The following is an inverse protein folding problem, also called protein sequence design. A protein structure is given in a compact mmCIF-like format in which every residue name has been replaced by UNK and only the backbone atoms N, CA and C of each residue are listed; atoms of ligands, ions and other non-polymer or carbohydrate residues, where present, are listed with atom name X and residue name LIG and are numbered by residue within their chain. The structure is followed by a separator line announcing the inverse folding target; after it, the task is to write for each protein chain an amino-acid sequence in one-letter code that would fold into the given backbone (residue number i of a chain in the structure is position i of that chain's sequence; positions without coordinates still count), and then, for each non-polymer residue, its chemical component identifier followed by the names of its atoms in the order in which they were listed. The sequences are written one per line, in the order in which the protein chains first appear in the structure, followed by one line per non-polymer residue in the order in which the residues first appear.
data_IF_376191153859
#
_entry.id   IF_376191153859
#
_cell.length_a   1.000
_cell.length_b   1.000
_cell.length_c   1.000
_cell.angle_alpha   90.00
_cell.angle_beta   90.00
_cell.angle_gamma   90.00
#
_symmetry.space_group_name_H-M   'P 1'
#
loop_
_entity.id
_entity.type
_entity.pdbx_description
1 polymer ?
#
# COMPACT_ATOMS: atom_id res chain seq x y z
N UNK A 1 -17.33 -1.12 -2.39
CA UNK A 1 -16.27 0.27 -2.25
C UNK A 1 -17.21 1.14 -2.10
N UNK A 2 -18.34 1.21 -2.75
CA UNK A 2 -18.86 2.09 -3.26
C UNK A 2 -20.05 2.65 -1.56
N UNK A 3 -19.76 1.40 -1.02
CA UNK A 3 -20.40 1.02 0.28
C UNK A 3 -19.84 2.03 1.75
N UNK A 4 -18.52 2.09 1.00
CA UNK A 4 -17.24 2.51 2.26
C UNK A 4 -17.29 4.47 1.56
N UNK A 5 -17.78 4.88 1.03
CA UNK A 5 -18.26 6.71 0.47
C UNK A 5 -17.09 6.68 -1.19
N UNK A 6 -16.99 5.43 -1.71
CA UNK A 6 -15.78 5.60 -2.82
C UNK A 6 -16.95 6.47 -4.17
N UNK A 7 -16.46 7.33 -4.20
CA UNK A 7 -16.63 7.65 -5.86
C UNK A 7 -16.49 6.98 -6.88
N UNK A 8 -17.26 6.69 -7.94
CA UNK A 8 -17.11 6.52 -9.41
C UNK A 8 -15.56 7.04 -10.04
N UNK A 9 -15.06 8.53 -9.84
CA UNK A 9 -14.18 8.79 -10.35
C UNK A 9 -12.80 8.14 -9.36
N UNK A 10 -12.99 8.06 -8.30
CA UNK A 10 -11.55 7.72 -6.92
C UNK A 10 -11.69 5.93 -7.63
N UNK A 11 -12.75 5.13 -7.95
CA UNK A 11 -12.33 3.77 -7.94
C UNK A 11 -11.96 3.85 -9.31
N UNK A 12 -11.59 4.50 -10.47
CA UNK A 12 -11.90 4.92 -11.90
C UNK A 12 -10.19 5.15 -11.68
N UNK A 13 -9.81 6.15 -10.77
CA UNK A 13 -8.36 6.48 -10.74
C UNK A 13 -7.63 5.42 -10.00
N UNK A 14 -7.98 4.50 -9.18
CA UNK A 14 -7.96 3.30 -8.05
C UNK A 14 -7.40 2.20 -9.17
N UNK A 15 -8.73 2.13 -10.16
CA UNK A 15 -8.16 0.62 -10.93
C UNK A 15 -7.86 0.93 -12.32
N UNK A 16 -7.65 1.94 -12.57
CA UNK A 16 -6.54 2.04 -13.53
C UNK A 16 -5.21 2.50 -12.93
N UNK A 17 -4.39 2.53 -12.25
CA UNK A 17 -3.07 2.65 -11.39
C UNK A 17 -2.62 1.07 -10.79
N UNK A 18 -3.73 0.25 -10.49
CA UNK A 18 -3.97 -1.01 -9.27
C UNK A 18 -5.11 -1.69 -10.34
N UNK A 19 -4.90 -2.16 -11.52
CA UNK A 19 -5.87 -3.14 -11.98
C UNK A 19 -6.53 -4.44 -11.38
N UNK A 20 -5.03 -4.79 -10.87
CA UNK A 20 -4.78 -6.50 -10.06
C UNK A 20 -5.24 -6.28 -8.88
N UNK A 21 -6.17 -5.23 -8.56
CA UNK A 21 -7.02 -5.82 -7.41
C UNK A 21 -8.60 -6.03 -7.74
N UNK A 22 -8.78 -6.11 -8.93
CA UNK A 22 -10.13 -6.96 -9.27
C UNK A 22 -9.66 -8.53 -9.52
N UNK A 23 -8.62 -9.26 -9.46
CA UNK A 23 -8.17 -10.19 -9.74
C UNK A 23 -8.02 -10.58 -7.85
N UNK A 24 -8.24 -9.92 -7.34
CA UNK A 24 -8.37 -10.61 -5.26
C UNK A 24 -9.86 -11.34 -5.71
N UNK A 25 -9.76 -12.84 -5.01
CA UNK A 25 -10.72 -13.57 -4.93
C UNK A 25 -11.58 -13.29 -3.93
N UNK A 26 -11.16 -12.12 -2.59
CA UNK A 26 -12.32 -11.95 -1.52
C UNK A 26 -12.11 -10.40 -1.28
N UNK A 27 -13.33 -10.17 -0.62
CA UNK A 27 -14.24 -8.99 -1.17
C UNK A 27 -13.86 -8.33 -0.10
N UNK A 28 -13.14 -8.87 1.21
CA UNK A 28 -12.78 -8.62 2.80
C UNK A 28 -11.36 -7.92 2.19
N UNK A 29 -10.46 -8.73 1.38
CA UNK A 29 -8.79 -8.46 0.59
C UNK A 29 -9.17 -6.91 -0.01
N UNK A 30 -9.99 -6.96 -1.09
CA UNK A 30 -10.57 -5.94 -1.89
C UNK A 30 -10.15 -4.84 -1.42
N UNK A 31 -11.37 -4.80 -0.18
CA UNK A 31 -11.89 -3.35 0.77
C UNK A 31 -10.67 -3.18 1.45
N UNK A 32 -9.61 -4.01 1.93
CA UNK A 32 -8.44 -3.40 2.69
C UNK A 32 -7.38 -3.07 1.91
N UNK A 33 -7.52 -3.35 0.96
CA UNK A 33 -6.54 -3.40 -0.24
C UNK A 33 -6.65 -1.69 -0.92
N UNK A 34 -8.22 -1.59 -1.33
CA UNK A 34 -8.58 -0.27 -1.68
C UNK A 34 -8.40 1.19 -0.61
N UNK A 35 -7.91 0.47 0.66
CA UNK A 35 -7.93 1.66 1.49
C UNK A 35 -6.87 2.17 1.48
N UNK A 36 -5.79 0.98 1.06
CA UNK A 36 -3.80 1.10 0.86
C UNK A 36 -3.43 2.32 0.25
N UNK A 37 -4.44 1.81 -1.21
CA UNK A 37 -4.15 2.56 -2.23
C UNK A 37 -4.58 3.89 -1.99
N UNK A 38 -6.31 4.33 -1.58
CA UNK A 38 -6.52 5.52 -1.32
C UNK A 38 -6.06 6.49 -0.04
N UNK A 39 -4.36 5.46 1.01
CA UNK A 39 -3.99 6.06 1.93
C UNK A 39 -2.65 6.79 1.01
N UNK A 40 -2.69 5.82 -0.20
CA UNK A 40 -0.63 6.23 -0.85
C UNK A 40 -1.01 7.73 -1.66
N UNK A 41 -2.38 7.58 -2.11
CA UNK A 41 -2.60 8.70 -3.28
C UNK A 41 -3.08 9.96 -2.55
N UNK A 42 -3.58 9.41 -1.27
CA UNK A 42 -3.88 10.83 -0.52
C UNK A 42 -2.37 11.71 0.52
N UNK A 43 -1.46 10.79 0.89
CA UNK A 43 -0.13 10.89 1.14
C UNK A 43 0.58 11.63 0.15
N UNK A 44 -0.03 11.43 -1.19
CA UNK A 44 1.09 12.16 -2.33
C UNK A 44 0.32 13.31 -2.74
N UNK A 45 -1.47 13.26 -2.43
CA UNK A 45 -1.66 14.77 -2.82
C UNK A 45 -1.43 15.88 -1.37
N UNK A 46 -1.11 15.25 -0.62
CA UNK A 46 -0.54 16.36 0.77
C UNK A 46 0.63 16.15 0.53
N UNK A 47 1.29 17.56 0.31
CA UNK A 47 2.54 18.63 0.79
C UNK A 47 3.25 18.06 1.89
N UNK A 48 2.50 17.85 2.69
CA UNK A 48 2.71 16.98 4.03
C UNK A 48 2.66 15.64 4.00
N UNK A 49 4.13 15.13 4.42
CA UNK A 49 4.19 13.31 4.99
C UNK A 49 3.58 13.79 6.01
N UNK A 50 2.37 13.27 5.77
CA UNK A 50 1.76 13.43 7.02
C UNK A 50 1.75 11.72 7.40
N UNK A 51 2.26 11.66 8.52
CA UNK A 51 2.10 9.92 9.01
C UNK A 51 0.86 9.04 8.64
N UNK A 52 0.63 8.45 8.02
CA UNK A 52 -0.45 7.71 7.66
C UNK A 52 -0.98 7.27 9.05
N UNK A 53 -2.12 7.22 8.94
CA UNK A 53 -3.10 6.54 10.55
C UNK A 53 -2.79 5.45 10.18
N UNK A 54 -2.21 4.79 10.59
CA UNK A 54 -2.19 3.00 10.32
C UNK A 54 -3.54 1.89 11.25
N UNK A 55 -4.44 3.22 11.71
CA UNK A 55 -5.36 2.67 12.71
C UNK A 55 -6.27 1.45 12.00
N UNK A 56 -6.29 1.63 10.89
CA UNK A 56 -7.61 0.77 10.31
C UNK A 56 -6.65 -0.71 10.25
N UNK A 57 -5.67 -1.56 10.13
CA UNK A 57 -5.38 -2.23 10.50
C UNK A 57 -4.71 -3.17 11.73
N UNK A 58 -5.12 -4.63 12.30
CA UNK A 58 -4.98 -4.84 13.24
C UNK A 58 -3.41 -4.44 13.20
N UNK A 59 -2.91 -4.60 14.48
CA UNK A 59 -1.20 -4.04 15.04
C UNK A 59 -0.76 -5.37 14.90
N UNK A 60 0.36 -5.69 14.38
CA UNK A 60 1.24 -6.84 13.79
C UNK A 60 0.70 -7.76 12.40
N UNK A 61 -0.11 -7.35 11.74
CA UNK A 61 -0.58 -8.33 11.06
C UNK A 61 0.29 -7.81 9.69
N UNK A 62 0.12 -9.24 9.02
CA UNK A 62 1.05 -9.06 7.51
C UNK A 62 0.70 -7.69 7.10
N UNK A 63 -0.60 -7.26 6.80
CA UNK A 63 -0.69 -5.88 6.10
C UNK A 63 -0.45 -5.20 6.58
N UNK A 64 -0.03 -4.68 8.36
CA UNK A 64 0.36 -3.34 8.60
C UNK A 64 1.84 -3.58 7.81
N UNK A 65 3.09 -4.62 8.60
CA UNK A 65 4.29 -4.89 8.09
C UNK A 65 4.34 -4.08 6.97
N UNK A 66 3.22 -4.65 5.80
CA UNK A 66 3.42 -4.15 4.38
C UNK A 66 3.16 -2.89 3.47
N UNK A 67 2.30 -2.63 4.51
CA UNK A 67 2.02 -1.01 4.43
C UNK A 67 3.65 -0.06 4.78
N UNK A 68 3.90 -0.33 5.85
CA UNK A 68 4.96 0.29 6.88
C UNK A 68 5.98 0.24 5.76
N UNK A 69 6.89 -0.82 5.60
CA UNK A 69 7.57 -0.97 4.10
C UNK A 69 7.27 -0.58 2.65
N UNK A 70 6.27 -0.82 2.31
CA UNK A 70 5.96 0.18 1.22
C UNK A 70 6.28 1.59 1.41
N UNK A 71 5.68 2.10 2.06
CA UNK A 71 5.98 4.11 2.75
C UNK A 71 7.32 4.25 3.28
N UNK A 72 8.29 3.46 3.37
CA UNK A 72 9.51 3.56 3.47
C UNK A 72 10.36 3.37 2.19
N UNK A 73 9.74 2.30 1.43
CA UNK A 73 10.52 2.45 0.02
C UNK A 73 9.69 4.15 -0.65
N UNK A 74 8.53 4.44 -0.48
CA UNK A 74 8.36 5.55 -0.93
C UNK A 74 9.09 7.00 -0.92
N UNK A 75 9.40 7.09 0.45
CA UNK A 75 10.09 8.02 0.98
C UNK A 75 11.32 7.93 0.51
N UNK A 76 11.85 6.82 -0.25
CA UNK A 76 13.45 6.57 -0.41
C UNK A 76 13.39 6.94 -2.22
N UNK A 77 11.86 6.96 -2.41
CA UNK A 77 11.59 7.82 -3.98
C UNK A 77 11.44 6.49 -5.18
N UNK A 78 10.93 5.32 -4.78
CA UNK A 78 10.86 4.43 -5.57
C UNK A 78 9.26 4.52 -5.75
N UNK A 79 9.46 4.57 -7.54
CA UNK A 79 7.63 5.19 -8.37
C UNK A 79 7.01 4.44 -7.68
N UNK A 80 5.32 5.00 -7.58
CA UNK A 80 3.93 3.85 -7.13
C UNK A 80 3.91 3.03 -8.17
N UNK A 81 3.86 2.97 -9.69
CA UNK A 81 3.69 1.69 -10.37
C UNK A 81 4.67 0.65 -9.76
N UNK A 82 5.84 0.89 -9.10
CA UNK A 82 6.41 -0.19 -8.69
C UNK A 82 5.39 -1.11 -7.24
N UNK A 83 5.03 0.29 -6.21
CA UNK A 83 4.88 0.29 -4.61
C UNK A 83 3.59 -0.50 -4.69
N UNK A 84 2.68 -0.27 -5.76
CA UNK A 84 1.20 -1.28 -5.91
C UNK A 84 1.14 -2.39 -6.17
N UNK A 85 2.10 -2.99 -7.13
CA UNK A 85 1.75 -4.34 -6.83
C UNK A 85 2.51 -4.99 -5.72
N UNK A 86 3.42 -4.40 -5.23
CA UNK A 86 4.52 -4.87 -3.93
C UNK A 86 3.04 -5.38 -3.11
N UNK A 87 2.10 -4.65 -2.67
CA UNK A 87 0.73 -4.24 -1.96
C UNK A 87 0.14 -5.66 -1.80
N UNK A 88 -0.54 -5.98 -3.53
CA UNK A 88 -0.85 -7.01 -3.41
C UNK A 88 0.06 -8.28 -3.65
N UNK A 89 1.23 -8.60 -3.80
CA UNK A 89 2.07 -9.65 -3.97
C UNK A 89 2.56 -10.12 -2.70
N UNK A 90 2.84 -11.31 -2.78
CA UNK A 90 3.34 -12.69 -1.26
C UNK A 90 4.91 -12.11 -1.33
N UNK A 91 5.16 -11.16 -1.70
CA UNK A 91 7.05 -10.95 -2.10
C UNK A 91 7.47 -10.84 -0.81
N UNK A 92 8.13 -12.08 -0.94
CA UNK A 92 9.34 -11.63 0.97
C UNK A 92 9.82 -10.47 1.50
N UNK A 93 9.91 -9.73 0.01
CA UNK A 93 10.79 -8.63 0.75
C UNK A 93 9.85 -7.34 1.74
N UNK A 94 8.59 -7.54 1.14
CA UNK A 94 8.10 -6.53 2.04
C UNK A 94 7.32 -7.01 3.25
N UNK A 95 7.23 -8.34 3.34
CA UNK A 95 6.19 -9.38 4.25
C UNK A 95 6.94 -9.57 5.47
N UNK A 96 8.32 -9.00 5.82
CA UNK A 96 9.16 -9.41 7.22
C UNK A 96 9.98 -7.85 7.21
N UNK A 97 9.53 -8.00 9.05
CA UNK A 97 10.31 -6.35 9.23
C UNK A 97 11.78 -6.57 9.62
N UNK A 98 12.89 -7.58 9.77
CA UNK A 98 13.78 -7.88 10.02
C UNK A 98 14.40 -7.80 8.07
N UNK A 99 13.65 -8.95 7.79
CA UNK A 99 14.48 -8.74 6.16
C UNK A 99 14.38 -7.60 5.25
N UNK A 100 13.27 -6.78 5.37
CA UNK A 100 13.18 -5.66 5.00
C UNK A 100 14.18 -4.40 4.99
N UNK A 101 14.72 -4.52 6.40
CA UNK A 101 15.69 -3.27 6.64
C UNK A 101 17.19 -4.43 6.40
N UNK A 102 17.10 -5.05 6.42
CA UNK A 102 18.22 -5.68 6.29
C UNK A 102 19.17 -5.83 4.44
N UNK A 103 17.53 -5.89 3.72
CA UNK A 103 17.88 -5.58 1.95
C UNK A 103 17.93 -4.53 1.93
N UNK A 104 16.90 -3.40 2.66
CA UNK A 104 17.21 -2.05 1.70
C UNK A 104 18.99 -1.76 2.85
N UNK A 105 19.45 -1.63 3.62
CA UNK A 105 20.62 -1.63 4.26
C UNK A 105 21.73 -2.07 2.88
N UNK A 106 21.46 -3.10 2.27
CA UNK A 106 22.11 -3.72 1.56
C UNK A 106 22.06 -2.83 -0.14
N UNK A 107 21.01 -1.76 0.05
CA UNK A 107 21.43 -1.15 -1.87
C UNK A 107 21.35 0.14 -1.27
N UNK A 108 21.11 0.47 -0.24
CA UNK A 108 21.63 2.05 0.33
C UNK A 108 22.97 2.34 0.90
N UNK A 109 23.74 1.18 1.30
CA UNK A 109 24.84 1.20 1.61
C UNK A 109 25.96 0.64 0.72
#
# INVERSE_FOLDING_TARGET
LQSRGASSSELTETLSKVPKILGLKEDKAISVYYDFVKEIIEANKSFSRKKLCHSSLPQGSRQENKLRNVLVLRELGVPHEVLFPLLISDHPLVCGKGKFEESLKKVVE
#
